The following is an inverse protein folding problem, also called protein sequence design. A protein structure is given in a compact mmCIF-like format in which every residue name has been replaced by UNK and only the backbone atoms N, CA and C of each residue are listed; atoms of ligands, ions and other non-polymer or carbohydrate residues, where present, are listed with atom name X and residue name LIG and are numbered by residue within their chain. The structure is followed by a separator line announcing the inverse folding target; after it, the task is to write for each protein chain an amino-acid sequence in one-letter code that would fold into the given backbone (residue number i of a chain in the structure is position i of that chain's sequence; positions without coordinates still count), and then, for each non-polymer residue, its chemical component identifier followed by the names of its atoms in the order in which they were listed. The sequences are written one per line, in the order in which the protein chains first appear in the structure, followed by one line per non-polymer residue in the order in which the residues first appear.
data_IF_492945611158
#
_entry.id   IF_492945611158
#
_cell.length_a   1.000
_cell.length_b   1.000
_cell.length_c   1.000
_cell.angle_alpha   90.00
_cell.angle_beta   90.00
_cell.angle_gamma   90.00
#
_symmetry.space_group_name_H-M   'P 1'
#
loop_
_entity.id
_entity.type
_entity.pdbx_description
1 polymer ?
#
# COMPACT_ATOMS: atom_id res chain seq x y z
N UNK A 1 -4.85 -28.29 -15.23
CA UNK A 1 -4.86 -26.84 -16.07
C UNK A 1 -4.50 -25.81 -14.91
N UNK A 2 -3.36 -24.82 -15.66
CA UNK A 2 -2.35 -23.84 -14.98
C UNK A 2 -3.83 -22.92 -15.33
N UNK A 3 -3.95 -22.79 -13.70
CA UNK A 3 -4.53 -21.05 -13.40
C UNK A 3 -4.21 -19.75 -14.10
N UNK A 4 -5.03 -18.96 -14.64
CA UNK A 4 -4.62 -18.18 -15.49
C UNK A 4 -3.65 -17.22 -14.13
N UNK A 5 -2.69 -16.37 -14.82
CA UNK A 5 -2.02 -15.10 -13.85
C UNK A 5 -2.89 -14.01 -13.89
N UNK A 6 -2.57 -13.08 -12.64
CA UNK A 6 -3.12 -12.24 -12.41
C UNK A 6 -2.05 -10.98 -13.31
N UNK A 7 -2.48 -9.69 -13.86
CA UNK A 7 -1.72 -8.79 -14.53
C UNK A 7 -1.40 -8.08 -13.40
N UNK A 8 0.05 -7.40 -13.22
CA UNK A 8 -0.21 -6.74 -12.09
C UNK A 8 0.63 -4.88 -12.39
N UNK A 9 0.33 -4.42 -11.89
CA UNK A 9 1.04 -2.84 -12.07
C UNK A 9 1.16 -2.20 -10.91
N UNK A 10 2.73 -1.95 -10.64
CA UNK A 10 2.95 -1.68 -9.48
C UNK A 10 3.48 0.01 -9.58
N UNK A 11 2.64 0.75 -8.88
CA UNK A 11 3.11 2.56 -8.85
C UNK A 11 3.38 2.33 -7.79
N UNK A 12 4.72 3.42 -7.61
CA UNK A 12 5.72 3.71 -6.51
C UNK A 12 6.87 2.53 -6.17
N UNK A 13 7.19 1.62 -7.16
CA UNK A 13 7.93 0.71 -7.52
C UNK A 13 9.15 1.11 -7.02
N UNK A 14 10.05 2.31 -6.41
CA UNK A 14 11.16 2.25 -6.34
C UNK A 14 11.49 2.56 -4.12
N UNK A 15 10.04 2.87 -4.33
CA UNK A 15 9.76 3.13 -2.36
C UNK A 15 9.96 1.49 -1.98
N UNK A 16 10.76 1.70 -0.36
CA UNK A 16 10.56 0.46 0.63
C UNK A 16 9.43 -0.34 -0.04
N UNK A 17 8.36 0.21 0.55
CA UNK A 17 6.96 -0.67 0.63
C UNK A 17 6.86 -1.46 -1.17
N UNK A 18 6.89 -0.37 -1.69
CA UNK A 18 6.70 -0.91 -3.50
C UNK A 18 8.13 -2.35 -3.64
N UNK A 19 9.40 -1.99 -3.14
CA UNK A 19 9.74 -3.03 -3.46
C UNK A 19 10.04 -4.39 -2.75
N UNK A 20 9.84 -3.97 -1.29
CA UNK A 20 9.05 -5.61 -0.39
C UNK A 20 7.87 -5.79 -0.83
N UNK A 21 7.08 -5.25 -1.32
CA UNK A 21 6.08 -5.84 -2.35
C UNK A 21 6.31 -6.50 -3.59
N UNK A 22 7.23 -5.97 -4.64
CA UNK A 22 7.73 -6.68 -5.83
C UNK A 22 8.62 -7.55 -4.71
N UNK A 23 9.41 -7.99 -4.17
CA UNK A 23 9.94 -8.96 -3.87
C UNK A 23 9.06 -10.26 -3.60
N UNK A 24 8.33 -10.10 -2.52
CA UNK A 24 7.14 -11.17 -2.00
C UNK A 24 5.94 -11.61 -3.56
N UNK A 25 5.66 -10.19 -4.28
CA UNK A 25 5.23 -10.85 -5.66
C UNK A 25 5.62 -11.48 -6.42
N UNK A 26 6.91 -11.12 -6.89
CA UNK A 26 7.77 -11.67 -7.85
C UNK A 26 7.98 -13.50 -7.71
N UNK A 27 7.91 -13.93 -6.36
CA UNK A 27 7.72 -15.37 -6.11
C UNK A 27 6.24 -15.99 -6.48
N UNK A 28 5.24 -15.63 -5.86
CA UNK A 28 3.71 -15.55 -5.90
C UNK A 28 3.51 -16.33 -7.27
N UNK A 29 3.46 -17.32 -7.34
CA UNK A 29 2.86 -18.19 -8.67
C UNK A 29 1.60 -17.62 -9.78
N UNK A 30 0.52 -17.03 -8.91
CA UNK A 30 -0.59 -16.54 -9.78
C UNK A 30 -0.28 -14.78 -10.12
N UNK A 31 0.64 -14.38 -10.05
CA UNK A 31 1.22 -13.06 -10.25
C UNK A 31 2.18 -13.14 -11.45
N UNK A 32 1.75 -11.93 -12.49
CA UNK A 32 2.54 -11.49 -13.67
C UNK A 32 2.84 -10.51 -13.16
N UNK A 33 3.69 -9.69 -13.23
CA UNK A 33 4.19 -8.13 -12.86
C UNK A 33 4.35 -7.72 -14.15
N UNK A 34 3.73 -7.13 -14.63
CA UNK A 34 3.70 -5.94 -16.11
C UNK A 34 4.18 -4.88 -16.34
N UNK A 35 3.81 -4.09 -15.02
CA UNK A 35 5.08 -2.95 -15.05
C UNK A 35 5.23 -2.19 -13.57
N UNK A 36 6.33 -1.81 -13.51
CA UNK A 36 6.85 -1.20 -12.39
C UNK A 36 7.12 0.37 -12.81
N UNK A 37 6.38 0.85 -11.92
CA UNK A 37 6.26 2.70 -11.99
C UNK A 37 6.69 3.22 -10.92
N UNK A 38 7.76 4.20 -11.58
CA UNK A 38 7.92 5.71 -10.84
C UNK A 38 8.51 6.77 -11.13
N UNK A 39 8.35 7.96 -10.56
CA UNK A 39 8.80 8.96 -11.18
C UNK A 39 10.64 8.98 -11.95
N UNK A 40 11.28 8.58 -10.88
CA UNK A 40 12.63 8.72 -10.95
C UNK A 40 12.72 7.36 -11.47
N UNK A 41 13.97 7.34 -11.81
CA UNK A 41 14.85 6.14 -12.34
C UNK A 41 13.91 4.97 -13.41
N UNK A 42 13.93 5.69 -14.11
CA UNK A 42 13.02 5.11 -15.46
C UNK A 42 14.04 4.76 -16.59
N UNK A 43 13.62 3.14 -16.96
CA UNK A 43 14.96 2.62 -17.66
C UNK A 43 15.86 1.23 -16.35
N UNK A 44 15.61 1.55 -15.32
CA UNK A 44 16.79 1.03 -14.69
C UNK A 44 16.20 -0.38 -14.23
N UNK A 45 16.99 -1.13 -13.86
CA UNK A 45 16.39 -2.81 -13.13
C UNK A 45 15.94 -2.37 -11.71
N UNK A 46 14.84 -3.03 -11.04
CA UNK A 46 14.14 -3.30 -9.88
C UNK A 46 15.65 -3.67 -9.09
N UNK A 47 16.20 -5.02 -9.41
CA UNK A 47 17.15 -5.03 -8.46
C UNK A 47 17.95 -3.89 -8.42
N UNK A 48 18.41 -3.18 -9.29
CA UNK A 48 19.49 -2.06 -8.68
C UNK A 48 19.10 -1.08 -7.50
N UNK A 49 17.68 -1.73 -7.05
CA UNK A 49 17.64 -0.55 -5.36
C UNK A 49 17.03 -1.53 -4.81
N UNK A 50 17.26 -3.00 -5.14
CA UNK A 50 16.86 -4.05 -4.44
C UNK A 50 17.13 -5.39 -4.36
N UNK A 51 18.64 -6.13 -3.39
CA UNK A 51 19.38 -7.39 -4.56
C UNK A 51 18.61 -8.68 -4.18
N UNK A 52 17.37 -8.30 -2.82
CA UNK A 52 16.79 -9.72 -3.04
C UNK A 52 15.77 -10.23 -4.07
N UNK A 53 15.55 -9.03 -5.01
CA UNK A 53 14.56 -9.14 -6.48
C UNK A 53 15.70 -10.01 -7.58
N UNK A 54 15.87 -11.28 -7.30
CA UNK A 54 16.52 -11.78 -8.53
C UNK A 54 16.05 -12.52 -9.87
N UNK A 55 14.96 -12.00 -9.84
CA UNK A 55 13.80 -12.33 -10.88
C UNK A 55 13.66 -11.05 -12.00
N UNK A 56 14.22 -11.75 -13.09
CA UNK A 56 14.23 -10.59 -14.21
C UNK A 56 12.52 -10.03 -14.74
N UNK A 57 12.71 -8.69 -14.20
CA UNK A 57 11.07 -7.98 -14.07
C UNK A 57 11.55 -6.84 -15.38
N UNK A 58 10.55 -6.48 -15.88
CA UNK A 58 9.86 -5.24 -16.70
C UNK A 58 11.46 -4.15 -15.78
N UNK A 59 11.81 -3.10 -16.46
CA UNK A 59 12.32 -1.99 -16.22
C UNK A 59 11.46 -0.70 -15.72
N UNK A 60 12.01 -0.31 -14.74
CA UNK A 60 11.07 0.97 -14.13
C UNK A 60 10.85 1.87 -15.94
N UNK A 61 9.18 2.20 -15.74
CA UNK A 61 8.88 2.84 -16.31
C UNK A 61 8.07 4.06 -15.70
N UNK A 62 7.58 5.50 -16.56
CA UNK A 62 6.31 5.52 -16.29
C UNK A 62 5.24 5.16 -16.07
N UNK A 63 4.10 5.44 -15.38
CA UNK A 63 2.73 4.80 -15.43
C UNK A 63 1.77 5.49 -16.74
N UNK A 64 2.58 6.58 -17.23
CA UNK A 64 2.09 6.79 -18.86
C UNK A 64 2.02 5.51 -19.76
N UNK A 65 2.77 5.09 -19.55
CA UNK A 65 3.36 3.87 -20.35
C UNK A 65 2.33 2.56 -19.81
N UNK A 66 1.60 2.17 -19.33
CA UNK A 66 0.69 1.35 -19.06
C UNK A 66 -0.74 1.16 -20.12
N UNK A 67 -0.67 0.46 -20.47
CA UNK A 67 -2.04 -0.58 -21.16
C UNK A 67 -2.68 -0.92 -19.99
N UNK A 68 -3.64 -0.03 -19.97
CA UNK A 68 -4.62 -0.16 -18.57
C UNK A 68 -5.78 -1.86 -19.22
N UNK A 69 -5.89 -1.77 -20.41
CA UNK A 69 -6.81 -2.63 -20.64
C UNK A 69 -5.92 -4.39 -20.71
N UNK A 70 -4.69 -4.54 -20.15
CA UNK A 70 -4.43 -5.54 -19.81
C UNK A 70 -4.00 -5.68 -18.59
N UNK A 71 -3.80 -4.94 -17.83
CA UNK A 71 -4.15 -5.18 -16.15
C UNK A 71 -5.25 -5.93 -15.26
N UNK A 72 -4.99 -6.06 -14.25
CA UNK A 72 -5.90 -7.24 -13.86
C UNK A 72 -6.38 -6.30 -12.25
N UNK A 73 -4.86 -5.82 -12.01
CA UNK A 73 -4.73 -5.30 -10.54
C UNK A 73 -4.05 -4.25 -10.40
N UNK A 74 -3.89 -2.88 -9.81
CA UNK A 74 -3.01 -1.96 -9.55
C UNK A 74 -2.87 -2.14 -7.97
N UNK A 75 -1.64 -2.02 -7.54
CA UNK A 75 -1.14 -1.55 -6.80
C UNK A 75 -0.45 -0.02 -6.65
N UNK A 76 -0.73 0.51 -5.11
CA UNK A 76 -0.54 2.08 -5.32
C UNK A 76 0.58 2.26 -3.73
N UNK A 77 1.79 2.21 -4.19
CA UNK A 77 2.90 2.71 -3.06
C UNK A 77 3.31 4.10 -3.11
N UNK A 78 2.24 4.78 -3.05
CA UNK A 78 2.50 6.33 -3.26
C UNK A 78 2.26 7.27 -1.77
N UNK A 79 3.01 8.35 -1.85
CA UNK A 79 2.70 9.20 -0.93
C UNK A 79 1.18 9.77 -0.73
N UNK A 80 0.34 9.93 0.23
CA UNK A 80 -0.73 10.36 0.28
C UNK A 80 -1.26 11.87 -0.35
N UNK A 81 -2.67 11.51 -0.84
CA UNK A 81 -3.34 12.99 -1.76
C UNK A 81 -2.87 11.78 -3.14
N UNK A 82 -1.96 11.05 -3.05
CA UNK A 82 -1.80 10.62 -5.39
C UNK A 82 -2.77 9.57 -5.25
N UNK A 83 -2.77 8.34 -4.63
CA UNK A 83 -3.71 7.06 -5.09
C UNK A 83 -5.26 7.71 -5.43
N UNK A 84 -5.55 8.07 -4.72
CA UNK A 84 -7.01 8.90 -4.90
C UNK A 84 -7.43 9.50 -6.57
N UNK A 85 -6.04 9.97 -6.73
CA UNK A 85 -6.08 11.03 -8.04
C UNK A 85 -6.13 9.98 -9.26
N UNK A 86 -5.16 8.72 -9.34
CA UNK A 86 -5.03 7.86 -10.14
C UNK A 86 -6.45 7.09 -9.80
N UNK A 87 -6.84 6.81 -8.90
CA UNK A 87 -8.04 5.42 -8.47
C UNK A 87 -9.20 6.01 -9.62
N UNK A 88 -9.83 7.85 -9.15
CA UNK A 88 -10.09 8.30 -9.58
C UNK A 88 -10.60 8.39 -11.12
N UNK A 89 -9.23 8.70 -11.32
CA UNK A 89 -8.75 8.39 -13.16
C UNK A 89 -9.13 7.43 -13.95
N UNK A 90 -9.14 6.38 -13.34
CA UNK A 90 -9.09 5.04 -13.82
C UNK A 90 -10.04 4.23 -13.34
N UNK A 91 -10.81 4.16 -12.42
CA UNK A 91 -12.23 3.80 -11.80
C UNK A 91 -13.31 3.50 -12.83
N UNK A 92 -13.67 4.77 -13.58
CA UNK A 92 -15.13 4.64 -14.45
C UNK A 92 -14.51 4.23 -15.75
N UNK A 93 -13.36 4.14 -15.62
CA UNK A 93 -13.14 4.43 -17.40
C UNK A 93 -12.25 2.83 -17.82
N UNK A 94 -12.17 1.81 -16.75
CA UNK A 94 -11.75 0.56 -16.52
C UNK A 94 -12.41 -0.21 -15.60
N UNK A 95 -13.60 -0.74 -15.89
CA UNK A 95 -14.82 -1.36 -14.69
C UNK A 95 -13.88 -2.64 -14.19
N UNK A 96 -13.08 -3.23 -14.85
CA UNK A 96 -12.46 -4.90 -14.41
C UNK A 96 -10.89 -4.34 -13.57
N UNK A 97 -10.38 -3.44 -13.52
CA UNK A 97 -9.52 -3.10 -12.57
C UNK A 97 -10.10 -2.95 -11.15
N UNK A 98 -8.70 -3.62 -10.31
CA UNK A 98 -9.02 -3.86 -9.26
C UNK A 98 -7.96 -2.57 -8.17
N UNK A 99 -7.43 -2.20 -7.16
CA UNK A 99 -7.48 -1.52 -6.45
C UNK A 99 -6.75 -1.77 -5.13
N UNK A 100 -5.42 -2.02 -4.60
CA UNK A 100 -4.76 -2.51 -3.53
C UNK A 100 -3.87 -1.02 -2.99
N UNK A 101 -4.18 -0.37 -2.07
CA UNK A 101 -3.60 1.28 -1.96
C UNK A 101 -3.13 0.91 -0.65
N UNK A 102 -1.74 1.29 -0.86
CA UNK A 102 -0.72 1.21 0.51
C UNK A 102 -0.64 2.18 1.22
N UNK A 103 -1.26 3.46 0.78
CA UNK A 103 -1.36 5.10 1.21
C UNK A 103 -2.25 5.24 2.47
N UNK A 104 -2.49 6.45 2.64
CA UNK A 104 -3.54 6.38 3.38
C UNK A 104 -4.80 7.28 2.60
N UNK A 105 -4.95 7.09 1.75
CA UNK A 105 -6.01 8.01 0.66
C UNK A 105 -7.42 7.51 1.00
N UNK A 106 -7.65 5.89 1.19
CA UNK A 106 -8.99 5.22 1.77
C UNK A 106 -8.68 4.19 2.79
N UNK A 107 -8.30 4.97 3.92
CA UNK A 107 -8.75 4.64 5.30
C UNK A 107 -8.77 4.88 6.03
N UNK A 108 -9.84 6.43 5.71
CA UNK A 108 -10.85 7.20 6.34
C UNK A 108 -11.68 7.49 5.42
N UNK A 109 -13.13 7.21 5.68
CA UNK A 109 -14.48 6.96 5.63
C UNK A 109 -14.87 8.21 5.16
N UNK A 110 -14.88 9.28 6.74
CA UNK A 110 -15.81 10.44 6.65
C UNK A 110 -14.67 11.56 5.93
N UNK A 111 -14.86 12.17 5.18
CA UNK A 111 -14.02 13.19 4.43
C UNK A 111 -13.41 14.51 5.18
N UNK A 112 -14.31 14.79 6.37
CA UNK A 112 -14.24 15.70 7.64
C UNK A 112 -12.86 15.21 7.83
N UNK A 113 -13.04 13.90 8.39
CA UNK A 113 -11.95 13.34 9.34
C UNK A 113 -10.44 13.42 8.55
N UNK A 114 -10.88 12.97 7.12
CA UNK A 114 -9.63 12.41 6.42
C UNK A 114 -8.93 14.08 6.04
N UNK A 115 -9.75 15.00 5.96
CA UNK A 115 -9.21 16.74 5.75
C UNK A 115 -8.46 16.86 7.39
N UNK A 116 -8.89 16.52 8.32
CA UNK A 116 -8.28 16.80 9.77
C UNK A 116 -7.27 16.36 9.88
N UNK A 117 -6.85 14.87 9.64
CA UNK A 117 -6.10 14.11 9.75
C UNK A 117 -4.60 14.50 9.09
N UNK A 118 -4.98 14.47 7.44
CA UNK A 118 -4.06 14.27 6.38
C UNK A 118 -3.89 15.65 6.19
N UNK A 119 -4.70 17.08 6.79
CA UNK A 119 -4.67 18.80 6.04
C UNK A 119 -4.73 18.21 4.87
N UNK A 120 -5.38 17.17 4.15
CA UNK A 120 -5.88 17.38 2.44
C UNK A 120 -7.25 17.23 2.37
N UNK A 121 -8.01 17.76 1.55
CA UNK A 121 -9.57 17.43 1.25
C UNK A 121 -9.14 16.28 -0.08
N UNK A 122 -10.13 14.95 0.55
CA UNK A 122 -9.77 14.21 -0.36
C UNK A 122 -10.64 14.16 -1.52
N UNK A 123 -10.12 13.75 -2.47
CA UNK A 123 -10.36 14.35 -4.48
C UNK A 123 -11.38 13.02 -4.88
N UNK A 124 -11.38 11.73 -4.22
CA UNK A 124 -12.49 10.55 -4.86
C UNK A 124 -13.24 10.22 -3.62
N UNK A 125 -14.19 11.45 -2.87
CA UNK A 125 -15.44 11.35 -1.66
C UNK A 125 -16.11 10.03 -2.44
N UNK A 126 -16.67 10.30 -3.66
CA UNK A 126 -17.81 9.50 -4.30
C UNK A 126 -17.12 7.83 -4.01
N UNK A 127 -15.79 7.47 -4.19
CA UNK A 127 -15.25 6.32 -4.32
C UNK A 127 -14.89 5.50 -2.86
N UNK A 128 -15.15 6.40 -2.06
CA UNK A 128 -14.87 5.85 -0.82
C UNK A 128 -15.70 4.55 0.03
N UNK A 129 -17.49 4.57 -0.66
CA UNK A 129 -18.26 3.62 -0.55
C UNK A 129 -17.62 2.21 -1.06
N UNK A 130 -16.64 2.52 -2.39
CA UNK A 130 -16.76 1.34 -3.13
C UNK A 130 -15.17 0.71 -2.90
N UNK A 131 -14.85 1.46 -1.56
CA UNK A 131 -13.31 0.72 -0.78
C UNK A 131 -13.88 0.04 0.62
N UNK A 132 -12.87 -1.01 1.06
CA UNK A 132 -12.95 -1.64 2.22
C UNK A 132 -11.65 -1.53 2.52
N UNK A 133 -11.48 -0.98 3.99
CA UNK A 133 -10.43 -0.22 4.61
C UNK A 133 -10.02 -1.84 5.85
N UNK A 134 -9.07 -2.58 5.69
CA UNK A 134 -8.88 -4.02 6.28
C UNK A 134 -7.58 -4.24 5.91
N UNK A 135 -7.34 -5.70 7.05
CA UNK A 135 -6.14 -6.67 7.01
C UNK A 135 -6.75 -7.67 6.53
N UNK A 136 -6.44 -8.23 5.53
CA UNK A 136 -7.28 -9.81 4.88
C UNK A 136 -8.06 -10.83 4.92
N UNK A 137 -6.77 -10.66 6.34
CA UNK A 137 -7.60 -11.89 7.17
C UNK A 137 -8.70 -12.08 7.67
N UNK A 138 -8.85 -10.94 8.40
CA UNK A 138 -10.30 -10.44 9.07
C UNK A 138 -11.62 -10.47 7.66
N UNK A 139 -11.58 -10.41 6.92
CA UNK A 139 -12.31 -9.83 5.50
C UNK A 139 -12.58 -10.52 4.35
N UNK A 140 -12.02 -11.80 4.37
CA UNK A 140 -11.81 -12.69 3.26
C UNK A 140 -13.09 -12.84 2.57
N UNK A 141 -14.44 -12.80 2.80
CA UNK A 141 -15.63 -13.36 2.45
C UNK A 141 -16.07 -11.68 1.65
N UNK A 142 -15.90 -10.73 2.26
CA UNK A 142 -16.34 -9.10 1.88
C UNK A 142 -15.38 -8.55 0.71
N UNK A 143 -13.55 -9.53 0.71
CA UNK A 143 -13.36 -7.81 0.19
C UNK A 143 -13.52 -8.37 -1.73
N UNK A 144 -14.11 -9.47 -1.98
CA UNK A 144 -14.06 -9.43 -3.81
C UNK A 144 -15.36 -8.49 -3.86
N UNK A 145 -16.55 -8.30 -2.89
CA UNK A 145 -17.22 -7.21 -3.21
C UNK A 145 -16.93 -5.77 -4.01
N UNK A 146 -15.24 -5.70 -3.14
CA UNK A 146 -14.87 -4.36 -2.96
C UNK A 146 -14.07 -4.17 -4.62
N UNK A 147 -13.76 -2.93 -5.24
CA UNK A 147 -12.86 -3.16 -6.35
C UNK A 147 -11.29 -1.66 -5.49
N UNK A 148 -11.54 -1.65 -4.15
CA UNK A 148 -10.63 -0.38 -3.76
C UNK A 148 -10.22 -1.37 -2.39
N UNK A 149 -8.87 -1.70 -2.21
CA UNK A 149 -8.83 -2.32 -1.12
C UNK A 149 -8.10 -1.40 -0.36
N UNK A 150 -7.79 -0.64 0.86
CA UNK A 150 -7.42 0.48 1.09
C UNK A 150 -6.20 -0.50 2.72
N UNK A 151 -5.08 -0.73 2.42
CA UNK A 151 -4.48 -1.39 3.12
C UNK A 151 -3.99 -0.47 4.69
N UNK A 152 -3.90 -1.05 6.02
CA UNK A 152 -3.49 -0.27 6.79
C UNK A 152 -2.29 -0.23 7.34
N UNK A 153 -1.67 1.03 7.86
CA UNK A 153 -0.19 1.17 7.96
C UNK A 153 0.75 0.46 8.63
N UNK A 154 1.91 0.18 9.23
CA UNK A 154 2.11 -0.36 9.89
C UNK A 154 1.79 -0.78 11.17
N UNK A 155 1.77 0.63 12.07
CA UNK A 155 1.11 0.52 13.43
C UNK A 155 -0.21 -0.55 13.73
N UNK A 156 -1.05 0.18 12.85
CA UNK A 156 -2.57 -0.08 12.64
C UNK A 156 -2.61 -1.88 12.27
N UNK A 157 -1.61 -2.47 11.50
CA UNK A 157 -1.83 -3.45 11.21
C UNK A 157 -0.59 -4.29 12.58
N UNK A 158 0.20 -3.51 12.90
CA UNK A 158 0.84 -4.62 14.28
C UNK A 158 -0.14 -4.44 15.60
N UNK A 159 -0.76 -3.50 15.91
CA UNK A 159 -2.11 -3.46 16.82
C UNK A 159 -3.30 -4.38 16.46
N UNK A 160 -4.03 -4.67 15.36
CA UNK A 160 -4.58 -4.97 15.10
C UNK A 160 -5.00 -6.53 14.87
N UNK A 161 -3.52 -7.15 14.46
CA UNK A 161 -3.36 -8.51 14.19
C UNK A 161 -3.38 -9.70 15.59
N UNK A 162 -2.83 -9.24 16.64
CA UNK A 162 -2.93 -9.82 17.57
C UNK A 162 -4.42 -9.37 18.52
N UNK A 163 -4.77 -7.66 18.58
CA UNK A 163 -5.85 -7.67 19.24
C UNK A 163 -7.39 -7.60 18.75
N UNK A 164 -7.54 -7.77 17.53
CA UNK A 164 -8.53 -8.35 16.81
C UNK A 164 -8.93 -10.25 17.11
N UNK A 165 -8.29 -11.15 17.10
CA UNK A 165 -8.80 -12.22 17.00
C UNK A 165 -9.19 -12.21 18.56
N UNK A 166 -8.29 -11.84 20.00
CA UNK A 166 -8.77 -12.24 21.70
C UNK A 166 -9.65 -11.27 21.49
N UNK A 167 -10.56 -9.97 20.65
CA UNK A 167 -11.89 -9.62 21.28
C UNK A 167 -12.62 -10.15 20.53
N UNK A 168 -12.61 -10.53 19.47
CA UNK A 168 -13.39 -11.31 18.95
C UNK A 168 -13.84 -13.13 19.64
N UNK A 169 -12.80 -13.26 20.58
CA UNK A 169 -13.20 -14.15 21.54
C UNK A 169 -13.64 -14.18 23.06
N UNK A 170 -13.99 -13.01 23.03
CA UNK A 170 -13.75 -12.57 24.52
C UNK A 170 -12.87 -13.31 25.33
N UNK A 171 -11.25 -12.75 25.03
CA UNK A 171 -10.33 -13.09 25.86
C UNK A 171 -9.91 -11.93 26.52
N UNK A 172 -9.88 -11.07 26.12
CA UNK A 172 -9.78 -9.40 26.53
C UNK A 172 -10.97 -8.56 26.85
N UNK A 173 -10.35 -7.34 27.83
CA UNK A 173 -11.71 -6.48 27.69
C UNK A 173 -11.01 -5.16 26.71
N UNK A 174 -11.93 -4.58 25.86
CA UNK A 174 -11.30 -3.64 25.29
C UNK A 174 -10.95 -1.86 25.81
N UNK A 175 -11.65 -2.55 27.74
CA UNK A 175 -11.24 -0.66 28.05
C UNK A 175 -9.70 -1.11 28.60
N UNK A 176 -8.98 0.52 28.69
CA UNK A 176 -8.21 0.30 28.91
C UNK A 176 -6.79 -0.39 28.66
N UNK A 177 -7.00 -0.41 26.73
CA UNK A 177 -6.23 -0.83 26.15
C UNK A 177 -4.95 -0.41 26.14
N UNK A 178 -3.41 -0.31 26.96
CA UNK A 178 -2.01 0.43 26.35
C UNK A 178 -1.44 -0.03 24.88
N UNK A 179 -0.77 0.67 24.41
CA UNK A 179 0.12 0.39 23.18
C UNK A 179 0.87 1.07 23.00
N UNK A 180 2.31 0.37 23.29
CA UNK A 180 3.36 0.56 22.76
C UNK A 180 4.34 -0.10 21.77
N UNK A 181 4.19 0.63 21.12
CA UNK A 181 4.22 0.54 19.34
C UNK A 181 5.52 0.84 19.27
N UNK A 182 6.78 0.14 18.98
CA UNK A 182 8.35 0.95 18.34
C UNK A 182 8.21 0.97 16.59
N UNK A 183 8.61 1.93 15.56
CA UNK A 183 9.48 1.75 14.29
C UNK A 183 10.65 1.80 14.43
N UNK A 184 11.21 1.16 13.60
CA UNK A 184 12.46 1.71 12.86
C UNK A 184 12.32 3.17 12.42
N UNK A 185 13.78 3.07 11.58
CA UNK A 185 13.72 4.68 10.87
C UNK A 185 13.12 4.39 9.59
N UNK A 186 13.41 3.16 8.92
CA UNK A 186 12.73 2.83 7.84
C UNK A 186 11.29 3.47 7.48
N UNK A 187 10.38 2.73 8.56
CA UNK A 187 9.27 3.55 9.02
C UNK A 187 8.70 5.33 7.96
N UNK A 188 10.32 5.70 8.51
CA UNK A 188 9.87 7.12 8.02
C UNK A 188 10.06 7.18 6.31
N UNK A 189 10.68 6.30 5.22
CA UNK A 189 10.81 6.03 4.04
C UNK A 189 12.04 6.76 3.68
N UNK A 190 12.14 6.85 2.53
CA UNK A 190 13.35 7.20 1.80
C UNK A 190 14.13 8.93 2.03
N UNK A 191 12.96 9.18 2.24
CA UNK A 191 13.01 11.07 2.26
C UNK A 191 12.84 11.30 4.18
N UNK A 192 14.03 10.84 4.47
CA UNK A 192 14.26 10.85 5.66
C UNK A 192 14.19 12.90 6.55
N UNK A 193 13.73 12.92 7.19
CA UNK A 193 13.61 14.03 8.01
C UNK A 193 15.14 14.65 8.77
N UNK A 194 15.81 15.70 8.53
CA UNK A 194 17.23 16.39 9.01
C UNK A 194 17.07 15.03 10.45
N UNK A 195 16.30 15.74 11.19
CA UNK A 195 16.16 14.77 12.80
C UNK A 195 16.41 13.21 12.68
N UNK A 196 16.56 12.90 11.80
CA UNK A 196 16.80 10.92 11.32
C UNK A 196 17.92 11.27 10.74
N UNK A 197 19.10 11.69 11.14
CA UNK A 197 20.64 11.86 10.41
C UNK A 197 20.84 10.84 11.12
N UNK A 198 22.44 10.33 10.37
CA UNK A 198 22.67 8.82 10.82
C UNK A 198 23.50 8.83 12.50
N UNK A 199 23.81 10.10 12.65
CA UNK A 199 24.92 10.56 14.09
C UNK A 199 22.88 9.69 15.31
N UNK A 200 22.17 10.36 14.58
CA UNK A 200 21.20 10.53 15.76
C UNK A 200 19.79 9.22 15.81
N UNK A 201 20.18 8.00 14.63
CA UNK A 201 19.58 7.17 14.70
C UNK A 201 19.54 5.82 15.67
N UNK A 202 20.97 5.89 16.25
CA UNK A 202 21.56 4.93 16.95
C UNK A 202 21.45 4.96 18.64
N UNK A 203 21.06 6.48 19.04
CA UNK A 203 20.83 6.50 20.68
C UNK A 203 19.58 7.10 20.23
N UNK A 204 18.71 7.70 19.44
CA UNK A 204 17.68 8.37 19.94
C UNK A 204 16.53 7.19 19.68
N UNK A 205 15.42 7.89 20.49
CA UNK A 205 13.66 7.33 20.61
C UNK A 205 13.09 8.94 20.23
N UNK A 206 12.42 8.96 19.08
CA UNK A 206 11.57 9.68 19.15
C UNK A 206 9.71 9.83 19.37
N UNK A 207 8.75 10.06 19.37
CA UNK A 207 7.76 9.99 19.66
C UNK A 207 7.16 10.68 18.49
N UNK A 208 5.95 9.83 17.96
CA UNK A 208 5.56 9.75 16.65
C UNK A 208 4.39 10.56 16.52
#
# INVERSE_FOLDING_TARGET
MSKKKINVAIIGATGYTGLDLIYLLSAHPRVNIKYLCARKNQGKKVSFFDKRIKKNLPKISSSRNIIWSEIDLVYLSLPNGEAQNIIKKLYYKYKHLKFIDLSADFRITNPLKYKENYKKKHKAVSLIKDSIYSISEFVQNDIRKYRIIANPGCYPTSIQLPLIPLIKKNLINFKNIIIDSKSGYSGAGKNLEKKFTHKNLYNSTFAY
#
